data_IF_552803770883
#
_entry.id   IF_552803770883
#
_cell.length_a   1.000
_cell.length_b   1.000
_cell.length_c   1.000
_cell.angle_alpha   90.00
_cell.angle_beta   90.00
_cell.angle_gamma   90.00
#
_symmetry.space_group_name_H-M   'P 1'
#
loop_
_entity.id
_entity.type
_entity.pdbx_description
1 polymer ?
#
# COMPACT_ATOMS: atom_id res chain seq x y z
N UNK A 1 7.96 -33.26 -50.35
CA UNK A 1 8.81 -31.73 -49.96
C UNK A 1 7.78 -30.70 -49.78
N UNK A 2 6.82 -30.41 -50.37
CA UNK A 2 5.95 -28.96 -50.14
C UNK A 2 5.10 -29.39 -49.26
N UNK A 3 4.49 -30.55 -48.69
CA UNK A 3 3.47 -30.81 -47.64
C UNK A 3 4.31 -30.72 -46.13
N UNK A 4 5.81 -31.11 -46.16
CA UNK A 4 6.50 -31.22 -45.19
C UNK A 4 6.71 -30.01 -44.65
N UNK A 5 6.90 -29.17 -45.92
CA UNK A 5 7.32 -27.86 -45.74
C UNK A 5 6.14 -27.31 -44.80
N UNK A 6 4.85 -27.24 -45.20
CA UNK A 6 3.53 -26.51 -45.00
C UNK A 6 3.01 -27.29 -43.34
N UNK A 7 3.48 -28.23 -43.28
CA UNK A 7 3.49 -28.95 -41.77
C UNK A 7 4.24 -28.18 -40.57
N UNK A 8 5.50 -28.12 -41.39
CA UNK A 8 6.52 -27.40 -40.50
C UNK A 8 6.29 -26.01 -40.60
N UNK A 9 5.61 -25.07 -40.94
CA UNK A 9 5.70 -23.45 -41.02
C UNK A 9 4.34 -23.53 -40.01
N UNK A 10 3.59 -24.29 -40.50
CA UNK A 10 2.40 -24.08 -39.04
C UNK A 10 2.61 -24.50 -37.82
N UNK A 11 3.31 -25.44 -37.91
CA UNK A 11 4.06 -25.91 -36.40
C UNK A 11 4.45 -24.61 -35.67
N UNK A 12 5.98 -23.90 -36.81
CA UNK A 12 6.06 -22.63 -36.45
C UNK A 12 5.34 -22.04 -35.56
N UNK A 13 4.81 -21.62 -36.53
CA UNK A 13 3.61 -20.37 -36.12
C UNK A 13 2.65 -20.71 -34.90
N UNK A 14 2.19 -21.82 -34.89
CA UNK A 14 1.76 -22.43 -33.82
C UNK A 14 2.84 -22.23 -32.41
N UNK A 15 3.99 -22.53 -32.64
CA UNK A 15 5.11 -22.30 -31.38
C UNK A 15 5.10 -20.61 -31.10
N UNK A 16 5.04 -19.82 -31.67
CA UNK A 16 5.89 -18.53 -31.89
C UNK A 16 4.44 -17.79 -31.29
N UNK A 17 3.38 -18.28 -31.49
CA UNK A 17 2.02 -17.91 -30.76
C UNK A 17 1.84 -18.16 -29.36
N UNK A 18 2.36 -19.10 -29.01
CA UNK A 18 2.19 -19.80 -27.47
C UNK A 18 3.64 -19.28 -26.94
N UNK A 19 5.03 -19.36 -27.72
CA UNK A 19 5.57 -17.66 -27.38
C UNK A 19 5.86 -16.74 -26.18
N UNK A 20 4.43 -15.97 -27.54
CA UNK A 20 4.43 -14.71 -27.44
C UNK A 20 3.10 -14.72 -26.74
N UNK A 21 2.71 -15.56 -26.20
CA UNK A 21 1.19 -15.84 -25.14
C UNK A 21 1.80 -15.89 -23.28
N UNK A 22 2.75 -17.05 -23.41
CA UNK A 22 3.57 -16.94 -22.43
C UNK A 22 4.55 -15.99 -21.85
N UNK A 23 5.05 -15.31 -22.61
CA UNK A 23 5.81 -13.97 -22.40
C UNK A 23 4.88 -12.96 -21.70
N UNK A 24 4.14 -12.93 -22.30
CA UNK A 24 2.85 -11.91 -21.81
C UNK A 24 2.22 -12.44 -20.37
N UNK A 25 2.11 -13.31 -19.80
CA UNK A 25 1.95 -13.88 -19.19
C UNK A 25 2.51 -14.03 -18.14
N UNK A 26 4.12 -14.38 -18.55
CA UNK A 26 5.11 -13.87 -17.58
C UNK A 26 5.30 -12.60 -16.97
N UNK A 27 5.40 -11.22 -17.97
CA UNK A 27 5.34 -10.14 -17.51
C UNK A 27 4.53 -9.77 -16.65
N UNK A 28 3.11 -10.26 -17.09
CA UNK A 28 1.96 -9.85 -16.50
C UNK A 28 2.38 -10.15 -14.66
N UNK A 29 3.03 -11.30 -14.58
CA UNK A 29 3.17 -12.64 -13.64
C UNK A 29 4.46 -11.42 -12.69
N UNK A 30 5.41 -11.04 -13.03
CA UNK A 30 6.18 -10.29 -12.35
C UNK A 30 6.05 -8.79 -12.05
N UNK A 31 5.00 -8.38 -13.37
CA UNK A 31 4.52 -6.83 -12.83
C UNK A 31 3.67 -7.01 -11.55
N UNK A 32 3.22 -8.19 -11.05
CA UNK A 32 1.94 -8.67 -9.97
C UNK A 32 3.09 -9.06 -8.88
N UNK A 33 4.36 -9.43 -8.88
CA UNK A 33 5.39 -9.74 -7.75
C UNK A 33 6.03 -8.56 -7.28
N UNK A 34 5.75 -7.72 -8.51
CA UNK A 34 6.27 -6.20 -8.25
C UNK A 34 6.32 -5.30 -7.29
N UNK A 35 4.55 -5.06 -7.93
CA UNK A 35 3.85 -4.84 -6.86
C UNK A 35 3.26 -5.26 -5.45
N UNK A 36 2.97 -6.46 -5.29
CA UNK A 36 3.06 -6.97 -4.21
C UNK A 36 4.18 -6.52 -3.22
N UNK A 37 5.45 -6.82 -3.58
CA UNK A 37 6.50 -6.07 -3.29
C UNK A 37 6.78 -4.22 -3.20
N UNK A 38 5.68 -3.96 -3.57
CA UNK A 38 6.16 -2.19 -2.96
C UNK A 38 6.61 -2.02 -4.29
N UNK A 39 7.78 -2.38 -5.76
CA UNK A 39 8.74 -1.98 -6.33
C UNK A 39 7.63 -1.41 -7.39
N UNK A 40 8.03 -0.34 -8.54
CA UNK A 40 7.62 0.00 -9.14
C UNK A 40 7.92 -1.23 -10.41
N UNK A 41 6.94 -1.77 -11.35
CA UNK A 41 6.98 -2.76 -12.39
C UNK A 41 7.47 -1.75 -13.63
N UNK A 42 7.64 -2.74 -14.70
CA UNK A 42 8.18 -2.22 -16.10
C UNK A 42 7.32 -1.13 -16.42
N UNK A 43 8.28 -0.07 -16.94
CA UNK A 43 7.59 0.96 -17.42
C UNK A 43 6.90 0.81 -18.92
N UNK A 44 5.84 1.14 -18.71
CA UNK A 44 4.98 1.68 -19.96
C UNK A 44 5.85 2.37 -20.62
N UNK A 45 6.75 2.24 -21.88
CA UNK A 45 7.67 3.70 -23.03
C UNK A 45 6.24 3.77 -24.04
N UNK A 46 5.88 4.76 -24.03
CA UNK A 46 4.54 5.01 -25.43
C UNK A 46 5.48 5.63 -26.31
N UNK A 47 5.60 5.15 -27.91
CA UNK A 47 6.22 5.31 -28.63
C UNK A 47 6.19 7.00 -28.70
N UNK A 48 7.64 7.44 -29.38
CA UNK A 48 7.99 8.90 -29.69
C UNK A 48 7.20 9.23 -30.77
N UNK A 49 5.79 10.01 -30.36
CA UNK A 49 4.90 10.03 -31.88
C UNK A 49 5.09 11.87 -31.55
N UNK A 50 5.66 12.61 -32.43
CA UNK A 50 5.60 13.91 -32.58
C UNK A 50 4.31 14.74 -32.20
N UNK A 51 4.41 15.49 -31.31
CA UNK A 51 3.60 16.50 -30.96
C UNK A 51 2.51 16.63 -31.72
N UNK A 52 1.17 16.19 -32.05
CA UNK A 52 0.46 17.02 -32.93
C UNK A 52 -0.03 17.86 -32.29
N UNK A 53 0.04 19.65 -32.53
CA UNK A 53 -0.54 21.07 -32.37
C UNK A 53 -2.35 20.60 -32.22
N UNK A 54 -2.31 20.08 -31.09
CA UNK A 54 -4.28 19.97 -30.61
C UNK A 54 -4.04 21.71 -30.14
N UNK A 55 -4.79 22.68 -30.72
CA UNK A 55 -5.48 24.06 -30.30
C UNK A 55 -5.81 23.50 -29.35
N UNK A 56 -5.35 23.79 -27.87
CA UNK A 56 -6.06 23.15 -26.47
C UNK A 56 -6.12 24.86 -26.34
N UNK A 57 -7.68 25.76 -26.35
CA UNK A 57 -8.47 26.28 -26.09
C UNK A 57 -8.12 26.61 -25.05
N UNK A 58 -7.67 27.25 -24.00
CA UNK A 58 -7.25 27.85 -22.76
C UNK A 58 -8.45 27.29 -21.69
N UNK A 59 -8.21 26.18 -21.63
CA UNK A 59 -9.03 25.35 -20.27
C UNK A 59 -8.02 25.92 -18.91
N UNK A 60 -8.23 27.00 -18.14
CA UNK A 60 -7.55 27.55 -16.80
C UNK A 60 -6.60 26.66 -16.32
N UNK A 61 -5.37 27.32 -16.36
CA UNK A 61 -4.51 26.65 -15.64
C UNK A 61 -4.57 26.98 -14.27
N UNK A 62 -4.86 26.01 -13.55
CA UNK A 62 -5.09 26.22 -12.05
C UNK A 62 -3.93 25.96 -11.53
N UNK A 63 -2.91 26.86 -11.55
CA UNK A 63 -1.15 26.34 -10.67
C UNK A 63 -1.53 25.30 -9.78
N UNK A 64 -0.91 24.14 -10.30
CA UNK A 64 -0.55 22.71 -9.56
C UNK A 64 -0.24 23.18 -8.23
N UNK A 65 -0.74 23.49 -7.05
CA UNK A 65 -0.50 23.47 -5.97
C UNK A 65 1.49 22.79 -5.87
N UNK A 66 2.14 23.11 -5.77
CA UNK A 66 3.59 22.75 -5.07
C UNK A 66 3.30 21.60 -4.54
N UNK A 67 3.70 20.07 -4.83
CA UNK A 67 3.42 19.62 -3.34
C UNK A 67 5.18 19.78 -2.37
N UNK A 68 4.86 19.53 -0.76
CA UNK A 68 5.94 19.81 0.21
C UNK A 68 5.72 18.72 0.93
N UNK A 69 6.66 18.10 1.07
CA UNK A 69 6.80 16.44 1.80
C UNK A 69 6.86 17.11 3.19
N UNK A 70 6.15 17.27 3.63
CA UNK A 70 6.12 17.67 5.43
C UNK A 70 6.41 16.50 6.39
N UNK A 71 7.21 16.53 7.08
CA UNK A 71 7.42 14.99 7.87
C UNK A 71 6.26 14.73 9.22
N UNK A 72 6.17 13.78 8.81
CA UNK A 72 5.27 13.30 9.41
C UNK A 72 5.09 12.94 10.58
N UNK A 73 6.34 12.96 11.80
CA UNK A 73 6.74 13.01 12.66
C UNK A 73 6.49 13.69 13.63
N UNK A 74 6.52 15.33 13.24
CA UNK A 74 6.16 16.90 14.26
C UNK A 74 4.75 16.59 14.51
N UNK A 75 4.34 15.76 13.80
CA UNK A 75 2.45 16.00 13.95
C UNK A 75 1.63 15.04 14.53
N UNK A 76 2.54 13.99 15.20
CA UNK A 76 2.29 12.68 16.15
C UNK A 76 2.08 13.25 17.53
N UNK A 77 1.28 13.78 18.18
CA UNK A 77 0.58 13.63 19.38
C UNK A 77 1.35 12.58 20.55
N UNK A 78 2.31 12.94 21.64
CA UNK A 78 2.83 11.44 22.26
C UNK A 78 1.99 11.84 23.70
N UNK A 79 1.11 10.64 23.63
CA UNK A 79 0.14 10.36 24.68
C UNK A 79 0.93 9.95 26.09
N UNK A 80 2.16 9.31 25.56
CA UNK A 80 2.83 8.87 26.83
C UNK A 80 4.54 8.35 26.54
N UNK A 81 5.23 8.43 27.27
CA UNK A 81 7.20 8.31 27.07
C UNK A 81 7.30 7.46 28.31
N UNK A 82 8.24 6.25 27.58
CA UNK A 82 8.76 5.38 28.52
C UNK A 82 10.44 5.23 28.47
N UNK A 83 11.24 5.08 29.50
CA UNK A 83 12.55 5.24 29.26
C UNK A 83 12.42 3.64 29.67
N UNK A 84 13.53 3.39 28.58
CA UNK A 84 13.80 1.75 28.47
C UNK A 84 15.53 1.59 28.89
N UNK A 85 15.65 0.80 30.59
CA UNK A 85 16.90 0.56 30.76
C UNK A 85 17.77 -0.19 30.36
N UNK A 86 18.94 -0.28 29.78
CA UNK A 86 19.64 -1.37 29.40
C UNK A 86 20.06 -2.40 30.06
N UNK A 87 20.13 -3.53 30.66
CA UNK A 87 21.16 -3.86 31.77
C UNK A 87 22.59 -4.01 31.82
N UNK A 88 22.91 -3.60 33.08
CA UNK A 88 24.63 -3.24 33.53
C UNK A 88 25.38 -4.15 32.97
N UNK A 89 24.99 -5.23 32.93
CA UNK A 89 25.76 -6.81 33.86
C UNK A 89 26.16 -6.90 32.44
N UNK A 90 25.69 -6.26 31.07
CA UNK A 90 25.79 -6.56 29.49
C UNK A 90 26.75 -5.43 28.92
N UNK A 91 26.53 -4.50 30.07
CA UNK A 91 27.38 -3.30 29.07
C UNK A 91 29.04 -3.67 29.29
N UNK A 92 30.01 -2.97 28.91
CA UNK A 92 31.50 -2.93 29.00
C UNK A 92 31.35 -2.11 30.52
N UNK A 93 32.44 -2.41 31.46
CA UNK A 93 33.06 -1.48 32.63
C UNK A 93 33.15 -0.23 32.58
N UNK A 94 33.54 0.29 31.28
CA UNK A 94 33.76 1.80 30.80
C UNK A 94 32.41 2.21 30.41
N UNK A 95 31.16 1.68 30.16
CA UNK A 95 30.50 2.11 29.42
C UNK A 95 29.59 3.51 30.22
N UNK A 96 29.78 4.40 29.96
CA UNK A 96 29.17 5.56 30.48
C UNK A 96 27.74 6.09 30.18
N UNK A 97 26.55 6.46 30.77
CA UNK A 97 25.40 6.76 30.47
C UNK A 97 25.52 8.04 29.55
N UNK A 98 25.01 8.26 28.20
CA UNK A 98 25.32 9.43 27.17
C UNK A 98 23.91 9.98 27.27
N UNK A 99 22.52 9.45 27.61
CA UNK A 99 21.20 9.86 27.65
C UNK A 99 20.09 9.12 26.57
N UNK A 100 19.38 9.17 26.07
CA UNK A 100 18.39 8.66 26.09
C UNK A 100 18.00 8.68 24.02
N UNK A 101 17.80 7.78 23.35
CA UNK A 101 17.52 8.19 21.52
C UNK A 101 16.03 7.92 21.98
N UNK A 102 15.46 8.83 21.64
CA UNK A 102 13.88 8.76 21.18
C UNK A 102 13.37 8.23 19.58
N UNK A 103 12.30 7.14 20.08
CA UNK A 103 12.22 6.21 19.13
C UNK A 103 10.42 6.55 19.11
N UNK A 104 9.52 7.06 18.14
CA UNK A 104 8.38 7.34 18.12
C UNK A 104 7.46 6.05 17.88
N UNK A 105 6.60 5.55 18.96
CA UNK A 105 5.88 4.14 17.87
C UNK A 105 4.76 4.63 18.29
N UNK A 106 3.74 4.16 17.15
CA UNK A 106 2.52 4.55 17.44
C UNK A 106 1.54 3.02 17.88
N UNK A 107 1.02 3.11 19.14
CA UNK A 107 0.33 1.75 19.71
C UNK A 107 -1.10 2.04 19.51
N UNK A 108 -2.21 1.08 19.27
CA UNK A 108 -3.52 0.92 19.76
C UNK A 108 -3.62 0.80 20.68
N UNK A 109 -5.02 1.35 21.63
CA UNK A 109 -5.19 0.92 22.75
C UNK A 109 -6.89 0.79 22.37
N UNK A 110 -7.45 -0.17 22.61
CA UNK A 110 -8.72 -0.91 22.54
C UNK A 110 -9.30 -1.23 24.23
N UNK A 111 -10.34 -0.35 24.27
CA UNK A 111 -11.29 -0.17 25.22
C UNK A 111 -12.66 -0.76 24.86
N UNK A 112 -13.41 -1.45 25.83
CA UNK A 112 -14.54 -2.17 25.81
C UNK A 112 -14.94 -1.35 26.37
N UNK A 113 -16.43 -0.26 25.65
CA UNK A 113 -17.45 0.79 25.94
C UNK A 113 -18.85 -0.11 26.08
N UNK A 114 -19.02 -0.99 27.21
CA UNK A 114 -19.94 -1.79 27.79
C UNK A 114 -21.39 -0.62 28.19
N UNK A 115 -22.23 -0.78 28.10
CA UNK A 115 -23.56 0.21 27.86
C UNK A 115 -24.08 -0.76 28.69
N UNK A 116 -24.66 -1.09 29.89
CA UNK A 116 -25.91 -1.21 30.81
C UNK A 116 -26.68 -0.57 30.31
N UNK A 117 -28.00 -0.96 29.38
CA UNK A 117 -29.46 -0.01 29.39
C UNK A 117 -30.36 -0.89 30.39
N UNK A 118 -31.11 -0.22 30.89
CA UNK A 118 -32.35 -0.92 32.06
C UNK A 118 -33.56 0.09 31.65
N UNK A 119 -34.37 -1.03 30.82
CA UNK A 119 -35.48 -0.22 30.48
C UNK A 119 -36.50 -0.52 31.57
N UNK A 120 -37.61 0.47 31.30
CA UNK A 120 -38.24 1.01 32.48
C UNK A 120 -39.38 0.27 31.81
N UNK A 121 -40.46 -0.80 32.74
CA UNK A 121 -41.51 -1.80 32.62
C UNK A 121 -42.30 -1.16 32.96
N UNK A 122 -43.50 -0.94 32.44
CA UNK A 122 -44.61 -0.60 33.19
C UNK A 122 -45.52 -1.50 33.18
N UNK A 123 -46.17 -2.19 34.51
CA UNK A 123 -47.52 -2.73 34.22
C UNK A 123 -48.44 -1.67 34.48
N UNK A 124 -49.62 -1.89 34.13
CA UNK A 124 -51.02 -1.31 34.27
C UNK A 124 -52.00 -2.87 35.26
N UNK A 125 -52.12 -2.26 36.42
CA UNK A 125 -53.19 -3.46 37.08
C UNK A 125 -54.55 -3.42 36.61
N UNK A 126 -54.78 -2.24 36.21
CA UNK A 126 -56.21 -2.18 35.81
C UNK A 126 -56.53 -2.72 34.72
N UNK A 127 -55.54 -2.90 33.98
CA UNK A 127 -55.61 -3.28 32.57
C UNK A 127 -55.37 -4.71 32.35
N UNK A 128 -54.60 -5.25 33.67
CA UNK A 128 -53.89 -6.43 33.93
C UNK A 128 -52.55 -6.96 32.82
N UNK A 129 -52.19 -5.87 32.21
CA UNK A 129 -51.42 -6.20 31.14
C UNK A 129 -49.66 -5.20 31.29
N UNK A 130 -48.75 -5.98 31.03
CA UNK A 130 -47.47 -5.90 30.88
C UNK A 130 -46.38 -5.15 29.92
#
# INVERSE_FOLDING_TARGET
IKNLIKILLNLIESQSQIIESQKKDIQSLKDEINRLKGEKGKPKISPNVPEKEEDTQNLGITEKKKWTKSAKKPRIKIDRTEYISVDKNLLPPDAEHKGYRTIIIQNIKFATDNVEYKLEYYYSPSENKT
#
